data_IF_748793944167
#
_entry.id   IF_748793944167
#
_cell.length_a   1.000
_cell.length_b   1.000
_cell.length_c   1.000
_cell.angle_alpha   90.00
_cell.angle_beta   90.00
_cell.angle_gamma   90.00
#
_symmetry.space_group_name_H-M   'P 1'
#
loop_
_entity.id
_entity.type
_entity.pdbx_description
1 polymer ?
#
# COMPACT_ATOMS: atom_id res chain seq x y z
N UNK A 1 13.71 15.80 32.09
CA UNK A 1 14.34 15.23 31.02
C UNK A 1 14.45 13.58 31.06
N UNK A 2 13.89 13.02 29.90
CA UNK A 2 13.98 11.83 30.25
C UNK A 2 15.03 11.32 28.82
N UNK A 3 16.54 10.71 29.76
CA UNK A 3 17.53 9.95 29.35
C UNK A 3 16.99 9.03 28.37
N UNK A 4 17.22 9.26 26.97
CA UNK A 4 16.83 8.26 25.82
C UNK A 4 18.34 7.37 26.05
N UNK A 5 17.82 6.05 25.75
CA UNK A 5 18.70 4.61 25.44
C UNK A 5 19.75 5.01 24.43
N UNK A 6 21.04 5.35 24.37
CA UNK A 6 21.73 5.51 22.73
C UNK A 6 22.15 4.05 22.52
N UNK A 7 21.45 3.91 21.73
CA UNK A 7 21.29 3.05 20.59
C UNK A 7 22.31 2.15 20.92
N UNK A 8 22.12 1.21 20.89
CA UNK A 8 23.92 0.04 20.88
C UNK A 8 24.60 -0.01 19.39
N UNK A 9 24.08 0.66 18.67
CA UNK A 9 24.72 0.11 16.87
C UNK A 9 25.34 1.26 16.66
N UNK A 10 25.10 2.59 16.87
CA UNK A 10 25.39 4.39 16.34
C UNK A 10 24.93 4.40 14.81
N UNK A 11 25.88 5.01 14.58
CA UNK A 11 25.32 5.29 12.77
C UNK A 11 25.21 4.02 11.81
N UNK A 12 25.53 2.53 12.07
CA UNK A 12 25.16 1.96 11.76
C UNK A 12 23.83 1.38 11.76
N UNK A 13 23.05 1.80 13.21
CA UNK A 13 21.61 1.21 13.57
C UNK A 13 20.66 1.88 12.74
N UNK A 14 20.50 2.34 11.86
CA UNK A 14 19.66 3.31 10.89
C UNK A 14 20.17 2.28 9.38
N UNK A 15 21.28 1.90 8.90
CA UNK A 15 21.60 1.09 8.05
C UNK A 15 21.10 0.05 7.86
N UNK A 16 20.65 -0.67 9.36
CA UNK A 16 20.42 -2.01 9.58
C UNK A 16 18.54 -1.81 9.95
N UNK A 17 18.48 -0.81 11.03
CA UNK A 17 17.19 -1.13 11.17
C UNK A 17 16.03 -0.17 10.19
N UNK A 18 16.11 0.10 9.59
CA UNK A 18 15.43 1.52 8.67
C UNK A 18 14.67 -0.02 7.79
N UNK A 19 15.91 -0.76 7.39
CA UNK A 19 15.20 -1.95 6.10
C UNK A 19 14.45 -2.76 6.64
N UNK A 20 14.73 -3.31 7.82
CA UNK A 20 14.19 -4.33 9.00
C UNK A 20 12.83 -3.88 9.73
N UNK A 21 12.61 -2.54 10.03
CA UNK A 21 11.26 -1.92 9.99
C UNK A 21 10.59 -1.81 8.61
N UNK A 22 11.27 -1.24 7.72
CA UNK A 22 10.36 -1.10 6.21
C UNK A 22 9.63 -2.87 5.89
N UNK A 23 10.96 -3.64 5.99
CA UNK A 23 10.52 -5.24 5.94
C UNK A 23 9.38 -5.71 6.81
N UNK A 24 9.24 -5.28 8.09
CA UNK A 24 8.24 -5.97 9.33
C UNK A 24 7.26 -5.50 8.53
N UNK A 25 6.71 -3.57 8.25
CA UNK A 25 5.59 -2.98 8.02
C UNK A 25 4.72 -3.43 6.59
N UNK A 26 5.94 -3.60 5.60
CA UNK A 26 5.48 -4.45 4.36
C UNK A 26 4.67 -5.72 4.96
N UNK A 27 5.53 -6.77 5.15
CA UNK A 27 4.91 -8.27 5.48
C UNK A 27 3.95 -8.12 6.31
N UNK A 28 3.58 -7.19 7.33
CA UNK A 28 2.28 -7.22 7.58
C UNK A 28 1.65 -6.52 6.96
N UNK A 29 1.45 -5.32 6.44
CA UNK A 29 0.49 -5.07 5.62
C UNK A 29 -0.05 -5.95 4.19
N UNK A 30 1.29 -6.76 3.74
CA UNK A 30 0.97 -8.07 2.94
C UNK A 30 0.16 -8.74 3.60
N UNK A 31 0.03 -9.15 4.82
CA UNK A 31 -0.46 -10.15 5.20
C UNK A 31 -1.68 -9.71 5.79
N UNK A 32 -2.11 -8.19 6.02
CA UNK A 32 -3.04 -8.03 5.89
C UNK A 32 -4.01 -7.26 4.79
N UNK A 33 -3.75 -7.22 3.53
CA UNK A 33 -3.92 -7.56 2.32
C UNK A 33 -5.11 -8.41 2.07
N UNK A 34 -4.93 -9.26 2.24
CA UNK A 34 -6.00 -10.51 2.33
C UNK A 34 -7.38 -10.42 2.96
N UNK A 35 -7.28 -9.60 3.75
CA UNK A 35 -8.33 -9.10 5.52
C UNK A 35 -8.66 -7.81 4.90
N UNK A 36 -8.39 -7.05 4.33
CA UNK A 36 -8.73 -5.90 4.08
C UNK A 36 -9.84 -5.85 2.98
N UNK A 37 -11.08 -5.64 3.89
CA UNK A 37 -12.42 -5.36 3.13
C UNK A 37 -12.11 -4.10 1.83
N UNK A 38 -13.72 -4.59 1.10
CA UNK A 38 -13.02 -3.72 -0.45
C UNK A 38 -13.11 -2.26 -0.42
N UNK A 39 -13.86 -1.81 0.84
CA UNK A 39 -14.31 -0.46 0.97
C UNK A 39 -12.65 0.52 1.43
N UNK A 40 -11.76 -0.55 1.82
CA UNK A 40 -10.44 -0.17 2.41
C UNK A 40 -9.62 0.28 1.31
N UNK A 41 -9.63 -0.93 0.30
CA UNK A 41 -9.10 -0.79 -0.52
C UNK A 41 -9.13 0.33 -1.44
N UNK A 42 -10.33 0.76 -2.04
CA UNK A 42 -11.11 1.61 -1.98
C UNK A 42 -10.57 3.34 -1.66
N UNK A 43 -10.71 3.29 -0.45
CA UNK A 43 -9.79 4.77 0.19
C UNK A 43 -8.80 4.75 -0.09
N UNK A 44 -7.61 3.56 0.31
CA UNK A 44 -6.32 3.38 0.34
C UNK A 44 -5.85 3.69 -0.90
N UNK A 45 -5.85 2.89 -2.17
CA UNK A 45 -5.22 2.65 -3.16
C UNK A 45 -6.23 3.64 -4.33
N UNK A 46 -7.31 4.50 -3.62
CA UNK A 46 -8.42 5.30 -4.80
C UNK A 46 -8.83 3.72 -5.34
N UNK A 47 -9.60 4.55 -6.14
CA UNK A 47 -11.08 3.82 -7.40
C UNK A 47 -10.11 2.90 -8.44
N UNK A 48 -8.79 1.70 -7.87
CA UNK A 48 -8.63 1.33 -9.06
C UNK A 48 -9.74 0.50 -10.45
N UNK A 49 -11.04 0.60 -9.35
CA UNK A 49 -12.03 -0.35 -10.43
C UNK A 49 -11.88 1.01 -11.90
N UNK A 50 -11.87 -0.15 -13.06
CA UNK A 50 -11.58 0.79 -14.19
C UNK A 50 -13.57 0.90 -14.55
N UNK A 51 -13.58 2.28 -15.29
CA UNK A 51 -14.86 2.25 -15.81
C UNK A 51 -15.41 1.61 -16.64
N UNK A 52 -16.83 0.92 -16.63
CA UNK A 52 -16.63 0.29 -17.48
C UNK A 52 -17.74 1.16 -18.11
N UNK A 53 -17.20 1.40 -19.64
CA UNK A 53 -18.04 1.93 -20.54
C UNK A 53 -18.84 1.15 -21.61
N UNK A 54 -20.41 1.74 -21.21
CA UNK A 54 -21.08 0.38 -22.27
C UNK A 54 -20.88 1.59 -23.62
N UNK A 55 -20.67 -0.04 -24.57
CA UNK A 55 -20.57 0.43 -26.24
C UNK A 55 -21.97 1.06 -26.47
N UNK A 56 -21.38 2.29 -27.70
CA UNK A 56 -23.07 3.23 -27.74
C UNK A 56 -23.52 2.17 -28.55
N UNK A 57 -24.70 2.08 -28.12
CA UNK A 57 -25.94 1.96 -29.07
C UNK A 57 -26.23 1.73 -30.52
N UNK A 58 -25.97 3.40 -30.76
CA UNK A 58 -26.48 3.53 -31.47
C UNK A 58 -25.52 3.97 -32.81
N UNK A 59 -24.73 3.12 -32.79
CA UNK A 59 -22.91 3.30 -34.26
C UNK A 59 -23.95 2.32 -35.02
N UNK A 60 -24.58 2.96 -36.03
CA UNK A 60 -25.05 1.86 -36.98
C UNK A 60 -23.98 1.65 -37.78
N UNK A 61 -23.46 0.15 -37.87
CA UNK A 61 -22.17 0.07 -38.83
C UNK A 61 -22.42 0.44 -40.34
N UNK A 62 -21.72 1.13 -41.14
CA UNK A 62 -21.60 1.76 -41.82
C UNK A 62 -21.20 0.58 -43.17
N UNK A 63 -22.26 -0.22 -43.85
CA UNK A 63 -21.87 -0.68 -44.86
C UNK A 63 -20.82 -0.21 -46.05
#
# INVERSE_FOLDING_TARGET
MARWPRAPLGDAGATIVVPLVLALVYAGLRKLEPHLPPWATRVLLGSNTPPTYSPPADIPARK
#
